data_IF_618445116634
#
_entry.id   IF_618445116634
#
_cell.length_a   1.000
_cell.length_b   1.000
_cell.length_c   1.000
_cell.angle_alpha   90.00
_cell.angle_beta   90.00
_cell.angle_gamma   90.00
#
_symmetry.space_group_name_H-M   'P 1'
#
loop_
_entity.id
_entity.type
_entity.pdbx_description
1 polymer ?
#
# COMPACT_ATOMS: atom_id res chain seq x y z
N UNK A 1 5.13 -18.48 -2.41
CA UNK A 1 4.10 -16.84 -2.20
C UNK A 1 2.97 -17.29 -3.00
N UNK A 2 1.91 -18.19 -3.08
CA UNK A 2 0.87 -18.35 -3.78
C UNK A 2 -0.72 -18.55 -3.39
N UNK A 3 -0.94 -17.64 -2.15
CA UNK A 3 -1.96 -17.68 -1.58
C UNK A 3 -2.31 -15.84 -1.29
N UNK A 4 -1.55 -14.85 -1.36
CA UNK A 4 -1.73 -13.51 -0.52
C UNK A 4 -2.61 -13.26 -1.92
N UNK A 5 -2.32 -13.08 -3.60
CA UNK A 5 -3.30 -12.49 -4.21
C UNK A 5 -4.76 -12.85 -4.19
N UNK A 6 -4.90 -13.95 -3.81
CA UNK A 6 -6.41 -14.48 -4.10
C UNK A 6 -7.06 -14.26 -2.09
N UNK A 7 -6.21 -14.07 -1.59
CA UNK A 7 -7.05 -13.39 -0.52
C UNK A 7 -7.36 -12.15 -0.12
N UNK A 8 -6.21 -11.49 -1.23
CA UNK A 8 -6.98 -9.75 -1.61
C UNK A 8 -7.57 -9.81 -2.55
N UNK A 9 -8.28 -11.26 -2.99
CA UNK A 9 -9.21 -10.80 -3.94
C UNK A 9 -10.64 -11.06 -3.68
N UNK A 10 -10.87 -12.39 -2.31
CA UNK A 10 -11.47 -12.32 -1.77
C UNK A 10 -12.22 -11.26 -1.09
N UNK A 11 -13.57 -11.58 -0.98
CA UNK A 11 -14.86 -10.85 -0.36
C UNK A 11 -14.57 -10.34 1.12
N UNK A 12 -14.26 -10.89 2.19
CA UNK A 12 -13.69 -10.62 3.21
C UNK A 12 -13.06 -9.03 3.39
N UNK A 13 -13.63 -7.93 3.28
CA UNK A 13 -13.11 -6.77 3.65
C UNK A 13 -12.41 -6.79 4.96
N UNK A 14 -13.07 -7.30 6.50
CA UNK A 14 -12.16 -7.14 7.45
C UNK A 14 -10.16 -7.92 7.11
N UNK A 15 -10.89 -8.97 6.58
CA UNK A 15 -9.31 -9.99 6.41
C UNK A 15 -8.36 -9.18 5.52
N UNK A 16 -8.77 -8.64 4.79
CA UNK A 16 -8.23 -8.22 3.37
C UNK A 16 -7.12 -6.79 3.98
N UNK A 17 -7.91 -6.07 4.57
CA UNK A 17 -7.74 -4.95 5.00
C UNK A 17 -6.85 -5.04 6.15
N UNK A 18 -6.81 -6.11 7.37
CA UNK A 18 -5.67 -6.71 8.02
C UNK A 18 -4.57 -6.90 7.54
N UNK A 19 -4.32 -7.94 6.50
CA UNK A 19 -3.47 -8.31 5.78
C UNK A 19 -2.70 -7.26 4.85
N UNK A 20 -3.53 -6.93 4.51
CA UNK A 20 -2.75 -5.78 3.57
C UNK A 20 -2.03 -4.56 4.40
N UNK A 21 -2.91 -3.99 6.06
CA UNK A 21 -2.18 -3.17 6.72
C UNK A 21 -0.83 -3.99 7.28
N UNK A 22 -0.96 -5.16 7.74
CA UNK A 22 0.36 -5.83 8.12
C UNK A 22 1.57 -6.12 6.97
N UNK A 23 0.81 -6.33 5.68
CA UNK A 23 2.01 -6.07 4.95
C UNK A 23 2.63 -4.53 4.93
N UNK A 24 1.85 -3.56 4.98
CA UNK A 24 2.40 -1.84 4.84
C UNK A 24 3.01 -2.02 6.44
N UNK A 25 2.45 -2.32 7.23
CA UNK A 25 3.66 -2.38 8.59
C UNK A 25 5.13 -3.15 8.21
N UNK A 26 5.13 -3.89 7.70
CA UNK A 26 6.46 -4.94 7.28
C UNK A 26 7.05 -3.84 6.40
N UNK A 27 6.69 -3.65 5.36
CA UNK A 27 7.45 -2.40 4.61
C UNK A 27 7.60 -1.08 5.35
N UNK A 28 6.71 -0.42 6.17
CA UNK A 28 7.24 0.55 6.68
C UNK A 28 8.47 0.04 7.62
N UNK A 29 8.56 -0.98 8.51
CA UNK A 29 9.61 -1.08 9.45
C UNK A 29 11.04 -1.42 8.71
N UNK A 30 10.77 -2.29 7.36
CA UNK A 30 11.91 -2.25 6.74
C UNK A 30 12.35 -0.41 6.40
N UNK A 31 11.83 0.23 5.92
CA UNK A 31 11.73 1.75 5.31
C UNK A 31 12.29 2.03 6.62
N UNK A 32 11.81 2.15 7.55
CA UNK A 32 12.47 2.68 9.26
C UNK A 32 13.59 2.46 9.82
N UNK A 33 14.24 1.20 9.51
CA UNK A 33 15.64 0.69 9.52
C UNK A 33 16.52 1.43 8.89
N UNK A 34 16.31 1.58 7.90
CA UNK A 34 17.14 1.72 6.50
C UNK A 34 17.00 3.88 7.31
N UNK A 35 15.83 4.57 7.47
CA UNK A 35 16.11 5.63 7.68
C UNK A 35 16.46 5.74 8.80
N UNK A 36 16.84 5.12 10.02
CA UNK A 36 17.24 5.17 11.16
C UNK A 36 18.92 4.71 11.18
N UNK A 37 18.99 3.76 10.13
CA UNK A 37 20.58 3.30 9.59
C UNK A 37 21.23 4.84 9.23
N UNK A 38 20.51 5.40 8.28
CA UNK A 38 20.91 6.99 7.21
C UNK A 38 21.29 7.85 7.77
N UNK A 39 20.31 8.19 9.06
CA UNK A 39 19.86 9.39 9.78
C UNK A 39 19.89 8.36 10.96
N UNK A 40 21.18 8.95 11.98
CA UNK A 40 21.18 8.63 12.86
C UNK A 40 20.49 9.37 14.20
N UNK A 41 19.63 9.35 14.66
CA UNK A 41 18.88 10.21 15.69
C UNK A 41 20.26 9.91 17.12
N UNK A 42 19.93 11.90 17.88
CA UNK A 42 20.44 12.14 18.52
C UNK A 42 20.28 11.41 19.72
N UNK A 43 18.84 10.76 19.82
CA UNK A 43 18.46 10.11 20.99
C UNK A 43 17.23 8.75 20.73
N UNK A 44 17.56 7.61 21.71
CA UNK A 44 16.81 6.24 21.10
C UNK A 44 15.44 6.54 21.62
N UNK A 45 15.03 6.94 22.31
CA UNK A 45 13.49 8.01 21.84
C UNK A 45 12.48 8.35 20.89
N UNK A 46 13.68 9.52 20.26
CA UNK A 46 13.08 10.01 19.39
C UNK A 46 13.50 8.84 18.25
N UNK A 47 14.62 8.56 17.95
CA UNK A 47 14.27 7.01 16.92
C UNK A 47 13.39 6.10 17.09
N UNK A 48 12.95 5.57 18.32
CA UNK A 48 11.71 4.68 18.23
C UNK A 48 10.54 5.81 17.93
N UNK A 49 9.84 6.44 18.71
CA UNK A 49 9.12 7.12 18.11
C UNK A 49 8.96 7.68 16.70
N UNK A 50 9.93 7.91 16.10
CA UNK A 50 10.20 8.34 14.47
C UNK A 50 9.67 6.26 13.73
N UNK A 51 10.45 5.91 14.19
CA UNK A 51 10.20 4.18 13.59
C UNK A 51 8.64 3.77 13.90
N UNK A 52 7.97 4.25 14.82
CA UNK A 52 6.46 3.86 15.27
C UNK A 52 5.79 4.71 14.15
N UNK A 53 5.97 5.77 13.98
CA UNK A 53 5.03 6.92 13.03
C UNK A 53 5.28 6.54 12.03
N UNK A 54 6.39 5.88 11.50
CA UNK A 54 6.35 5.55 10.16
C UNK A 54 6.06 4.39 9.50
N UNK A 55 6.30 3.62 10.61
CA UNK A 55 5.30 2.28 10.86
C UNK A 55 3.78 2.09 10.51
N UNK A 56 3.94 3.17 11.64
CA UNK A 56 1.94 3.00 11.62
C UNK A 56 1.20 4.15 10.36
N UNK A 57 2.20 4.68 9.79
CA UNK A 57 1.84 5.63 8.82
C UNK A 57 1.63 4.71 7.31
N UNK A 58 2.61 3.44 7.14
CA UNK A 58 2.60 2.43 6.06
C UNK A 58 1.17 1.70 6.34
N UNK A 59 0.95 1.06 7.75
CA UNK A 59 0.14 -0.04 8.06
C UNK A 59 -0.85 1.05 7.85
N UNK A 60 -1.50 1.96 8.28
CA UNK A 60 -2.49 3.08 8.04
C UNK A 60 -3.26 2.83 6.14
N UNK A 61 -1.91 3.19 5.61
CA UNK A 61 -1.80 3.29 4.09
C UNK A 61 -2.50 2.12 3.49
N UNK A 62 -1.72 0.90 3.89
CA UNK A 62 -1.88 -0.45 3.52
C UNK A 62 -3.41 -0.72 3.58
N UNK A 63 -4.08 -0.55 5.09
CA UNK A 63 -5.26 -0.68 5.25
C UNK A 63 -6.18 0.53 4.31
N UNK A 64 -5.84 1.48 4.32
CA UNK A 64 -6.90 2.37 3.67
C UNK A 64 -7.03 1.94 1.99
N UNK A 65 -5.76 1.41 1.48
CA UNK A 65 -5.72 0.99 0.22
C UNK A 65 -6.90 -0.18 -0.14
N UNK A 66 -6.50 -1.19 0.60
CA UNK A 66 -7.45 -2.36 0.40
C UNK A 66 -9.02 -2.26 0.83
N UNK A 67 -9.01 -1.38 1.89
CA UNK A 67 -10.57 -0.70 2.29
C UNK A 67 -10.80 -0.56 1.03
N UNK A 68 -10.86 0.82 0.73
CA UNK A 68 -11.55 1.89 -0.70
C UNK A 68 -11.23 0.86 -1.72
N UNK A 69 -10.89 0.48 -1.96
CA UNK A 69 -10.83 -0.76 -3.49
C UNK A 69 -11.76 -1.83 -3.35
N UNK A 70 -11.78 -2.06 -2.07
CA UNK A 70 -12.75 -3.55 -1.70
C UNK A 70 -14.36 -3.10 -2.08
N UNK A 71 -14.31 -1.65 -1.02
CA UNK A 71 -15.67 -1.13 -1.27
C UNK A 71 -16.31 -0.19 -2.43
N UNK A 72 -14.76 0.50 -3.20
CA UNK A 72 -14.99 0.40 -4.88
C UNK A 72 -15.43 -0.89 -5.96
N UNK A 73 -15.04 -2.08 -5.24
CA UNK A 73 -15.08 -3.55 -6.20
C UNK A 73 -16.97 -3.70 -5.81
N UNK A 74 -17.25 -3.78 -4.29
CA UNK A 74 -18.62 -3.61 -4.14
C UNK A 74 -19.65 -2.93 -4.89
N UNK A 75 -19.56 -1.43 -4.97
CA UNK A 75 -20.23 -0.47 -5.51
C UNK A 75 -20.61 -0.56 -7.22
N UNK A 76 -19.38 -0.90 -7.38
CA UNK A 76 -19.38 -0.99 -8.76
C UNK A 76 -19.62 -2.65 -9.39
N UNK A 77 -20.11 -3.37 -8.92
CA UNK A 77 -20.09 -4.70 -9.06
C UNK A 77 -19.08 -5.48 -10.20
N UNK A 78 -17.82 -4.91 -10.37
CA UNK A 78 -16.98 -4.75 -10.82
C UNK A 78 -15.71 -5.66 -10.33
N UNK A 79 -15.15 -6.67 -9.93
CA UNK A 79 -14.19 -6.50 -9.17
C UNK A 79 -13.02 -6.69 -10.01
N UNK A 80 -13.07 -6.83 -11.12
CA UNK A 80 -11.46 -6.95 -11.83
C UNK A 80 -11.13 -5.61 -12.33
N UNK A 81 -12.07 -4.68 -12.35
CA UNK A 81 -12.09 -3.20 -12.75
C UNK A 81 -10.32 -2.98 -12.02
N UNK A 82 -9.26 -2.57 -13.06
CA UNK A 82 -7.99 -1.83 -12.56
C UNK A 82 -8.56 -0.52 -12.16
N UNK A 83 -9.77 -0.02 -12.33
CA UNK A 83 -10.01 1.14 -11.90
C UNK A 83 -9.99 1.44 -10.09
N UNK A 84 -10.27 0.28 -9.45
CA UNK A 84 -10.95 0.19 -8.15
C UNK A 84 -9.57 0.50 -7.50
N UNK A 85 -8.94 -0.25 -7.90
CA UNK A 85 -6.92 -0.01 -7.34
C UNK A 85 -6.26 1.51 -7.63
N UNK A 86 -7.11 2.11 -8.63
CA UNK A 86 -6.80 3.57 -8.60
C UNK A 86 -6.89 4.12 -7.48
N UNK A 87 -8.81 3.48 -7.29
CA UNK A 87 -9.39 4.96 -6.24
C UNK A 87 -8.52 3.98 -5.22
N UNK A 88 -7.90 2.98 -4.84
CA UNK A 88 -7.40 2.73 -3.54
C UNK A 88 -5.94 3.16 -3.33
N UNK A 89 -5.44 3.62 -4.44
CA UNK A 89 -4.50 3.96 -4.81
C UNK A 89 -4.15 5.56 -4.39
N UNK A 90 -5.61 6.40 -4.73
CA UNK A 90 -5.73 7.70 -4.63
C UNK A 90 -6.23 8.04 -3.17
N UNK A 91 -6.57 7.17 -2.45
CA UNK A 91 -7.42 7.10 -1.24
C UNK A 91 -5.88 7.37 -0.15
N UNK A 92 -4.98 6.18 -0.50
CA UNK A 92 -3.88 6.34 0.57
C UNK A 92 -2.64 7.59 -0.07
N UNK A 93 -2.66 7.46 -1.44
CA UNK A 93 -2.02 9.25 -1.50
C UNK A 93 -2.74 10.34 -0.66
N UNK A 94 -3.56 10.72 -0.96
CA UNK A 94 -4.61 11.53 0.14
C UNK A 94 -3.73 11.80 1.52
N UNK A 95 -4.17 10.80 2.06
CA UNK A 95 -3.79 10.39 3.30
C UNK A 95 -2.41 10.42 3.69
N UNK A 96 -1.45 10.63 2.64
CA UNK A 96 -0.24 11.20 3.12
C UNK A 96 0.10 12.19 2.89
N UNK A 97 -0.58 13.17 1.88
CA UNK A 97 -0.91 14.55 1.86
C UNK A 97 -1.61 14.75 2.99
N UNK A 98 -2.14 14.53 3.91
CA UNK A 98 -2.80 14.79 5.09
C UNK A 98 -1.74 14.65 5.85
N UNK A 99 -0.83 14.03 5.94
CA UNK A 99 -0.23 13.42 7.41
C UNK A 99 1.29 14.65 6.55
N UNK A 100 1.40 14.75 5.36
CA UNK A 100 2.57 15.99 5.16
C UNK A 100 1.74 17.08 5.25
N UNK A 101 0.67 17.58 5.46
CA UNK A 101 -0.09 19.04 5.20
C UNK A 101 0.15 19.74 4.03
N UNK A 102 0.68 19.14 2.97
CA UNK A 102 0.85 19.59 1.81
C UNK A 102 -0.49 18.90 0.68
N UNK A 103 -1.14 19.81 0.16
CA UNK A 103 -1.61 19.48 -0.89
C UNK A 103 -1.25 18.96 -2.37
N UNK A 104 0.32 19.22 -2.69
CA UNK A 104 1.06 19.16 -3.90
C UNK A 104 1.29 17.67 -3.43
N UNK A 105 1.50 17.57 -2.44
CA UNK A 105 2.53 15.82 -1.93
C UNK A 105 1.30 15.18 -2.49
N UNK A 106 -0.57 15.14 -1.95
CA UNK A 106 -1.33 14.55 -2.40
C UNK A 106 -1.94 14.62 -3.19
N UNK A 107 -2.01 15.08 -4.02
CA UNK A 107 -2.15 15.05 -5.39
C UNK A 107 -1.20 14.36 -6.19
N UNK A 108 0.17 14.71 -6.13
CA UNK A 108 1.05 13.74 -6.94
C UNK A 108 1.19 12.18 -6.26
N UNK A 109 0.93 11.99 -4.99
CA UNK A 109 1.30 10.80 -4.78
C UNK A 109 -0.27 9.93 -4.84
N UNK A 110 -1.35 10.70 -5.01
CA UNK A 110 -2.47 10.22 -5.80
C UNK A 110 -2.71 9.69 -7.06
N UNK A 111 -1.84 10.48 -7.97
CA UNK A 111 -1.77 10.03 -9.26
C UNK A 111 -0.28 8.89 -9.47
N UNK A 112 0.48 9.00 -8.37
CA UNK A 112 1.71 8.09 -9.09
C UNK A 112 0.94 6.58 -8.13
N UNK A 113 0.36 6.50 -6.80
CA UNK A 113 0.22 5.61 -6.35
C UNK A 113 -0.76 4.65 -6.69
N UNK A 114 -1.99 6.03 -7.47
CA UNK A 114 -3.40 5.16 -8.28
C UNK A 114 -2.76 4.79 -9.36
N UNK A 115 -2.11 5.09 -10.15
CA UNK A 115 -0.94 4.59 -11.20
C UNK A 115 -0.70 3.35 -11.17
N UNK A 116 0.22 3.00 -10.35
CA UNK A 116 0.88 1.90 -10.12
C UNK A 116 0.01 0.91 -9.48
N UNK A 117 -1.13 1.22 -8.74
CA UNK A 117 -2.24 0.29 -8.20
C UNK A 117 -2.99 -0.60 -9.35
N UNK A 118 -3.16 0.21 -10.13
CA UNK A 118 -4.35 0.44 -11.62
C UNK A 118 -3.53 -0.48 -12.41
N UNK A 119 -1.76 -0.37 -12.77
CA UNK A 119 -0.99 -0.89 -13.34
C UNK A 119 -0.45 -2.81 -12.83
N UNK A 120 -0.54 -2.48 -11.26
CA UNK A 120 -0.32 -4.04 -10.92
C UNK A 120 -1.15 -4.86 -11.21
N UNK A 121 -2.63 -4.10 -10.79
CA UNK A 121 -3.94 -5.25 -11.40
C UNK A 121 -3.19 -5.74 -12.61
N UNK A 122 -3.10 -4.78 -13.71
CA UNK A 122 -3.45 -4.95 -15.18
C UNK A 122 -2.00 -6.04 -14.89
N UNK A 123 -0.90 -5.72 -14.61
CA UNK A 123 -0.06 -6.62 -14.64
C UNK A 123 -0.23 -7.87 -14.08
N UNK A 124 -0.94 -8.59 -12.86
CA UNK A 124 -1.77 -9.30 -12.48
C UNK A 124 -2.71 -10.40 -13.57
N UNK A 125 -3.52 -9.47 -14.40
CA UNK A 125 -4.49 -9.56 -15.78
C UNK A 125 -3.78 -10.50 -17.07
N UNK A 126 -2.86 -10.09 -16.69
CA UNK A 126 -1.84 -10.11 -17.81
C UNK A 126 -1.03 -11.74 -17.76
N UNK A 127 -0.89 -12.09 -16.08
CA UNK A 127 -0.24 -13.09 -15.58
C UNK A 127 1.82 -12.56 -16.01
N UNK A 128 1.88 -11.22 -15.70
CA UNK A 128 3.18 -10.99 -16.31
C UNK A 128 4.38 -11.44 -14.95
N UNK A 129 4.84 -12.48 -15.47
CA UNK A 129 5.83 -12.99 -14.39
C UNK A 129 7.36 -11.92 -13.96
N UNK A 130 7.49 -11.59 -13.18
CA UNK A 130 8.89 -10.57 -12.63
C UNK A 130 9.91 -10.86 -12.51
N UNK A 131 9.25 -12.37 -12.24
CA UNK A 131 10.75 -13.22 -11.84
C UNK A 131 10.81 -13.97 -12.19
N UNK A 132 11.17 -14.38 -13.85
CA UNK A 132 11.76 -15.52 -14.60
C UNK A 132 12.73 -16.15 -13.92
N UNK A 133 12.53 -17.47 -13.33
CA UNK A 133 13.96 -18.15 -12.74
C UNK A 133 14.19 -18.90 -14.07
N UNK A 134 15.76 -19.16 -14.33
CA UNK A 134 16.32 -19.05 -15.30
C UNK A 134 15.87 -20.60 -15.36
N UNK A 135 15.49 -21.44 -16.49
CA UNK A 135 15.29 -22.20 -16.37
C UNK A 135 16.58 -23.14 -16.39
N UNK A 136 17.55 -23.63 -15.96
CA UNK A 136 18.56 -24.29 -16.10
C UNK A 136 18.12 -25.99 -17.25
#
# INVERSE_FOLDING_TARGET
MYDYGEILEGTNLYRKTWLAGRLGAFTGLVASTYHVTLYSPETYLEGLMRVAKSTVTMATLGAVFAASSSISAELRDAPEDPMNYFIGGCASGIMIGARTNSFLIGTSSCIGLGALGAFSKFARQQNWRFLVHPQK
#
